data_IF_658550330228
#
_entry.id   IF_658550330228
#
_cell.length_a   1.000
_cell.length_b   1.000
_cell.length_c   1.000
_cell.angle_alpha   90.00
_cell.angle_beta   90.00
_cell.angle_gamma   90.00
#
_symmetry.space_group_name_H-M   'P 1'
#
loop_
_entity.id
_entity.type
_entity.pdbx_description
1 polymer ?
#
# COMPACT_ATOMS: atom_id res chain seq x y z
N UNK A 1 8.05 -1.59 19.34
CA UNK A 1 7.79 -2.35 17.79
C UNK A 1 7.68 -1.33 16.89
N UNK A 2 8.36 -0.90 15.83
CA UNK A 2 8.47 -0.08 14.45
C UNK A 2 7.30 -0.47 13.77
N UNK A 3 7.39 0.25 12.55
CA UNK A 3 7.06 -0.53 11.12
C UNK A 3 7.74 -1.31 10.69
N UNK A 4 8.85 -1.50 10.46
CA UNK A 4 9.74 -2.66 10.67
C UNK A 4 9.79 -3.56 10.90
N UNK A 5 9.97 -3.76 12.04
CA UNK A 5 9.33 -4.64 13.42
C UNK A 5 8.29 -5.46 13.51
N UNK A 6 7.47 -4.58 13.12
CA UNK A 6 5.82 -5.43 12.32
C UNK A 6 5.65 -5.95 11.03
N UNK A 7 6.33 -5.04 10.18
CA UNK A 7 6.35 -6.23 8.81
C UNK A 7 7.50 -6.92 8.38
N UNK A 8 8.39 -7.41 9.56
CA UNK A 8 9.16 -8.37 9.35
C UNK A 8 8.56 -9.56 9.54
N UNK A 9 7.44 -9.42 11.08
CA UNK A 9 6.88 -10.25 11.94
C UNK A 9 5.81 -10.64 11.04
N UNK A 10 5.47 -9.54 10.04
CA UNK A 10 4.06 -10.11 9.36
C UNK A 10 4.29 -11.07 8.04
N UNK A 11 5.64 -10.74 7.51
CA UNK A 11 6.16 -11.65 6.38
C UNK A 11 5.88 -12.67 6.66
N UNK A 12 6.87 -13.15 7.56
CA UNK A 12 6.68 -14.79 7.58
C UNK A 12 5.46 -15.66 8.00
N UNK A 13 4.55 -14.40 8.70
CA UNK A 13 3.31 -15.11 8.47
C UNK A 13 2.83 -15.67 6.81
N UNK A 14 3.41 -15.42 6.22
CA UNK A 14 2.69 -15.30 4.40
C UNK A 14 3.28 -16.58 3.95
N UNK A 15 2.33 -17.24 3.35
CA UNK A 15 3.19 -18.44 2.23
C UNK A 15 4.40 -18.20 1.46
N UNK A 16 5.04 -18.45 0.99
CA UNK A 16 6.11 -17.83 -0.59
C UNK A 16 5.70 -17.54 -1.35
N UNK A 17 4.56 -18.42 -1.57
CA UNK A 17 3.68 -17.92 -3.03
C UNK A 17 3.16 -16.75 -2.90
N UNK A 18 2.84 -15.96 -1.81
CA UNK A 18 2.12 -14.83 -1.70
C UNK A 18 3.24 -13.64 -1.40
N UNK A 19 4.13 -13.91 -0.58
CA UNK A 19 5.06 -13.03 -0.08
C UNK A 19 5.67 -12.17 -0.90
N UNK A 20 5.43 -12.40 -2.04
CA UNK A 20 6.17 -11.42 -3.50
C UNK A 20 4.94 -10.26 -3.16
N UNK A 21 3.61 -10.60 -3.38
CA UNK A 21 2.65 -9.91 -3.58
C UNK A 21 2.60 -9.43 -2.57
N UNK A 22 2.30 -9.62 -1.19
CA UNK A 22 2.22 -9.16 -0.07
C UNK A 22 3.08 -7.57 0.08
N UNK A 23 4.20 -8.26 0.04
CA UNK A 23 5.33 -7.13 -0.06
C UNK A 23 5.44 -5.81 -1.05
N UNK A 24 4.44 -6.44 -2.50
CA UNK A 24 4.57 -5.30 -3.24
C UNK A 24 3.39 -4.62 -2.68
N UNK A 25 2.58 -4.97 -2.35
CA UNK A 25 0.90 -4.19 -1.70
C UNK A 25 1.49 -3.15 -0.26
N UNK A 26 2.20 -3.82 0.37
CA UNK A 26 3.03 -2.72 1.88
C UNK A 26 3.67 -2.05 0.89
N UNK A 27 4.84 -2.07 0.57
CA UNK A 27 4.98 -0.72 -0.57
C UNK A 27 4.92 0.21 -1.32
N UNK A 28 3.71 -0.52 -1.95
CA UNK A 28 2.56 0.40 -2.28
C UNK A 28 1.90 1.53 -1.90
N UNK A 29 1.07 0.77 -0.35
CA UNK A 29 0.71 1.76 0.77
C UNK A 29 1.41 2.51 1.30
N UNK A 30 2.76 2.20 1.90
CA UNK A 30 3.83 3.28 2.29
C UNK A 30 4.22 4.44 1.31
N UNK A 31 4.03 4.00 0.14
CA UNK A 31 4.43 4.74 -0.91
C UNK A 31 3.30 6.33 -1.02
N UNK A 32 2.40 5.11 -1.22
CA UNK A 32 1.04 6.77 -1.58
C UNK A 32 1.43 7.51 0.23
N UNK A 33 1.24 6.52 1.14
CA UNK A 33 1.52 7.63 2.16
C UNK A 33 2.63 9.05 2.32
N UNK A 34 3.85 8.51 1.77
CA UNK A 34 4.68 9.06 1.42
C UNK A 34 4.42 10.42 0.38
N UNK A 35 3.58 10.11 -0.34
CA UNK A 35 2.93 11.10 -1.64
C UNK A 35 1.83 11.85 -1.20
N UNK A 36 0.97 11.27 -0.21
CA UNK A 36 0.28 12.09 0.51
C UNK A 36 0.55 13.25 1.23
N UNK A 37 1.88 12.85 1.99
CA UNK A 37 2.75 13.72 3.12
C UNK A 37 3.70 15.00 1.96
N UNK A 38 3.78 14.43 0.48
CA UNK A 38 4.75 15.40 0.31
C UNK A 38 3.38 16.00 -0.40
N UNK A 39 2.39 15.62 -0.99
CA UNK A 39 1.28 16.41 -1.86
C UNK A 39 0.73 17.48 -0.61
N UNK A 40 0.96 17.58 0.56
CA UNK A 40 0.32 18.06 1.37
C UNK A 40 1.01 19.47 1.70
N UNK A 41 2.41 19.36 1.76
CA UNK A 41 3.65 20.21 1.34
C UNK A 41 4.09 20.74 0.80
N UNK A 42 3.90 20.13 -0.69
CA UNK A 42 4.10 20.86 -1.90
C UNK A 42 3.14 21.33 -3.06
N UNK A 43 1.54 21.07 -2.70
CA UNK A 43 0.66 21.19 -3.34
C UNK A 43 -0.82 21.75 -2.84
N UNK A 44 -0.31 21.92 -1.03
CA UNK A 44 -1.48 22.06 -0.47
C UNK A 44 -2.59 21.79 -0.18
N UNK A 45 -2.83 20.10 -0.69
CA UNK A 45 -3.71 19.10 -0.95
C UNK A 45 -3.97 18.58 0.71
N UNK A 46 -5.30 18.57 1.19
CA UNK A 46 -4.99 17.69 2.27
C UNK A 46 -6.06 16.70 2.58
N UNK A 47 -5.97 15.27 1.94
CA UNK A 47 -6.71 14.33 2.30
C UNK A 47 -6.74 13.32 3.74
N UNK A 48 -8.00 13.51 4.34
CA UNK A 48 -8.52 12.80 5.46
C UNK A 48 -7.53 11.43 5.40
N UNK A 49 -7.17 10.95 6.83
CA UNK A 49 -6.68 9.50 6.75
C UNK A 49 -7.89 8.28 6.05
N UNK A 50 -9.00 8.83 5.85
CA UNK A 50 -10.09 7.81 5.68
C UNK A 50 -10.25 8.13 3.93
N UNK A 51 -9.90 8.93 3.67
CA UNK A 51 -10.04 9.33 2.02
C UNK A 51 -8.12 8.70 1.35
N UNK A 52 -7.28 8.78 2.07
CA UNK A 52 -5.86 8.14 1.73
C UNK A 52 -6.05 6.62 1.81
N UNK A 53 -7.09 6.14 2.70
CA UNK A 53 -6.81 4.77 2.34
C UNK A 53 -8.46 4.25 1.77
N UNK A 54 -9.27 4.26 1.71
CA UNK A 54 -9.67 4.88 0.44
C UNK A 54 -9.34 4.34 -1.00
N UNK A 55 -8.57 5.57 -1.23
CA UNK A 55 -7.79 5.77 -2.99
C UNK A 55 -7.13 4.29 -2.85
N UNK A 56 -6.14 4.11 -1.91
CA UNK A 56 -5.04 2.95 -1.92
C UNK A 56 -5.93 1.86 -2.00
N UNK A 57 -6.74 2.09 -1.36
CA UNK A 57 -7.90 0.31 -1.07
C UNK A 57 -8.56 0.18 -3.19
N UNK A 58 -8.97 1.15 -3.62
CA UNK A 58 -9.43 1.20 -5.00
C UNK A 58 -8.56 1.06 -5.85
N UNK A 59 -7.31 1.46 -5.61
CA UNK A 59 -6.09 1.32 -7.02
C UNK A 59 -5.64 -0.58 -6.59
N UNK A 60 -5.76 -0.63 -4.94
CA UNK A 60 -5.22 -2.02 -5.15
C UNK A 60 -6.35 -3.22 -5.87
N UNK A 61 -7.55 -2.84 -5.98
CA UNK A 61 -8.51 -4.24 -6.52
C UNK A 61 -8.13 -3.24 -7.79
N UNK A 62 -8.25 -2.08 -8.27
CA UNK A 62 -7.91 -2.15 -9.99
C UNK A 62 -6.71 -3.08 -10.22
N UNK A 63 -5.31 -2.70 -9.61
CA UNK A 63 -4.71 -3.37 -9.86
C UNK A 63 -5.02 -5.14 -9.91
N UNK A 64 -5.34 -5.82 -8.84
CA UNK A 64 -5.99 -6.97 -8.75
C UNK A 64 -6.66 -7.60 -10.50
N UNK A 65 -7.57 -6.48 -10.54
CA UNK A 65 -8.66 -6.68 -11.60
C UNK A 65 -7.76 -6.82 -12.77
N UNK A 66 -6.83 -6.02 -13.12
CA UNK A 66 -6.01 -5.83 -14.39
C UNK A 66 -5.23 -7.23 -14.11
N UNK A 67 -4.57 -7.52 -13.14
CA UNK A 67 -3.72 -8.52 -12.87
C UNK A 67 -4.42 -10.15 -13.73
N UNK A 68 -5.57 -9.92 -12.89
CA UNK A 68 -6.87 -11.32 -13.75
C UNK A 68 -7.37 -10.97 -14.77
N UNK A 69 -7.27 -10.28 -15.79
CA UNK A 69 -7.47 -10.18 -17.29
C UNK A 69 -6.04 -10.44 -17.97
N UNK A 70 -4.88 -9.95 -17.24
CA UNK A 70 -3.95 -10.43 -17.96
C UNK A 70 -3.13 -11.98 -17.90
N UNK A 71 -4.26 -12.70 -17.13
CA UNK A 71 -4.00 -14.25 -17.22
C UNK A 71 -4.48 -15.51 -17.66
#
# INVERSE_FOLDING_TARGET
>A
MCLADWWEEAATKVPKQQCRTFNGVFIYIVWNLCKERNGRIFENEHKTSAQVVALVKEDIVQIRRAMCIAG
#
